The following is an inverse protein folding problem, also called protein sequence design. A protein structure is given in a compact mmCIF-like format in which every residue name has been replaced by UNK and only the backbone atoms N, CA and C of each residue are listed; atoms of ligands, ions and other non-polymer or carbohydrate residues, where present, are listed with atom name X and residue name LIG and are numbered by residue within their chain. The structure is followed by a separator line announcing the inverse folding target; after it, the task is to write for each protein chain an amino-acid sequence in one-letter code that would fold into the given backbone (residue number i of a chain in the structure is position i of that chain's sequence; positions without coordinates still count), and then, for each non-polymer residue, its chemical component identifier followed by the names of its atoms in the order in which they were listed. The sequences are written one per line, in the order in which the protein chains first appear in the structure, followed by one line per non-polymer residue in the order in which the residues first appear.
data_IF_095076659701
#
_entry.id   IF_095076659701
#
_cell.length_a   1.000
_cell.length_b   1.000
_cell.length_c   1.000
_cell.angle_alpha   90.00
_cell.angle_beta   90.00
_cell.angle_gamma   90.00
#
_symmetry.space_group_name_H-M   'P 1'
#
loop_
_entity.id
_entity.type
_entity.pdbx_description
1 polymer ?
#
# COMPACT_ATOMS: atom_id res chain seq x y z
N UNK A 1 12.84 12.79 26.02
CA UNK A 1 13.32 11.65 25.53
C UNK A 1 11.66 11.89 24.33
N UNK A 2 12.08 12.52 22.86
CA UNK A 2 10.60 12.21 22.43
C UNK A 2 10.11 11.15 21.55
N UNK A 3 9.16 11.33 21.65
CA UNK A 3 8.63 9.39 20.96
C UNK A 3 9.08 9.63 19.71
N UNK A 4 9.85 8.63 19.13
CA UNK A 4 10.86 8.23 17.81
C UNK A 4 9.63 8.58 17.03
N UNK A 5 10.30 9.50 16.37
CA UNK A 5 8.85 9.51 14.82
C UNK A 5 9.14 8.26 14.12
N UNK A 6 8.20 7.49 14.03
CA UNK A 6 8.32 6.24 13.93
C UNK A 6 7.44 6.85 12.03
N UNK A 7 8.32 5.69 11.29
CA UNK A 7 8.49 6.27 9.54
C UNK A 7 6.92 6.26 9.28
N UNK A 8 6.15 7.70 9.73
CA UNK A 8 5.26 8.05 8.74
C UNK A 8 5.26 7.88 7.29
N UNK A 9 4.30 7.27 6.34
CA UNK A 9 4.01 7.61 4.99
C UNK A 9 3.71 8.93 4.54
N UNK A 10 4.77 9.81 4.21
CA UNK A 10 4.27 11.72 3.60
C UNK A 10 3.82 11.28 2.37
N UNK A 11 3.25 12.29 2.61
CA UNK A 11 2.86 13.15 0.86
C UNK A 11 4.19 13.17 0.03
N UNK A 12 3.73 12.59 -1.35
CA UNK A 12 4.66 12.08 -2.37
C UNK A 12 5.71 10.78 -2.67
N UNK A 13 5.27 10.11 -0.88
CA UNK A 13 6.01 9.06 -1.07
C UNK A 13 4.94 8.19 -2.22
N UNK A 14 6.36 7.08 -2.65
CA UNK A 14 5.59 6.36 -4.02
C UNK A 14 6.01 5.04 -3.47
N UNK A 15 5.13 3.92 -3.57
CA UNK A 15 5.68 2.30 -3.05
C UNK A 15 5.30 1.61 -4.76
N UNK A 16 6.15 0.83 -5.32
CA UNK A 16 5.43 -0.25 -5.99
C UNK A 16 5.73 -1.68 -5.08
N UNK A 17 5.10 -2.11 -5.81
CA UNK A 17 4.72 -3.84 -4.75
C UNK A 17 4.57 -4.47 -5.90
N UNK A 18 5.66 -5.48 -6.09
CA UNK A 18 5.85 -6.05 -7.15
C UNK A 18 5.06 -8.09 -6.41
N UNK A 19 3.97 -8.04 -6.93
CA UNK A 19 2.93 -9.18 -6.94
C UNK A 19 3.40 -10.43 -8.08
N UNK A 20 3.33 -11.72 -8.06
CA UNK A 20 3.59 -12.60 -9.29
C UNK A 20 3.01 -11.92 -10.00
N UNK A 21 1.42 -11.77 -9.77
CA UNK A 21 0.73 -11.69 -11.07
C UNK A 21 0.48 -9.68 -11.63
N UNK A 22 1.07 -9.15 -10.90
CA UNK A 22 0.49 -7.79 -10.91
C UNK A 22 1.33 -7.10 -9.76
N UNK A 23 1.50 -5.38 -10.46
CA UNK A 23 2.08 -4.29 -9.47
C UNK A 23 1.30 -3.17 -9.25
N UNK A 24 0.99 -3.32 -8.14
CA UNK A 24 0.31 -1.71 -7.69
C UNK A 24 1.45 -0.45 -7.46
N UNK A 25 1.36 0.88 -7.98
CA UNK A 25 2.10 1.66 -7.55
C UNK A 25 0.83 2.56 -6.52
N UNK A 26 1.49 2.87 -5.58
CA UNK A 26 0.48 3.34 -4.45
C UNK A 26 1.57 4.75 -4.24
N UNK A 27 0.88 6.09 -4.25
CA UNK A 27 0.90 7.28 -4.47
C UNK A 27 0.05 7.49 -3.32
N UNK A 28 1.10 8.23 -2.15
CA UNK A 28 0.07 9.11 -1.28
C UNK A 28 0.34 10.36 -1.05
N UNK A 29 -0.73 11.11 -1.85
CA UNK A 29 -1.91 12.34 -2.07
C UNK A 29 -1.68 13.08 -0.92
N UNK A 30 -2.71 12.75 0.06
CA UNK A 30 -2.66 13.94 1.23
C UNK A 30 -1.94 12.82 2.95
N UNK A 31 -2.58 13.45 3.43
CA UNK A 31 -2.26 12.80 4.73
C UNK A 31 -3.29 11.66 5.41
N UNK A 32 -4.46 11.66 4.07
CA UNK A 32 -5.49 10.45 4.15
C UNK A 32 -5.61 9.99 3.35
N UNK A 33 -5.24 10.55 2.41
CA UNK A 33 -5.74 10.13 0.70
C UNK A 33 -4.19 9.22 -0.04
N UNK A 34 -4.40 8.38 -0.62
CA UNK A 34 -3.25 7.76 -1.26
C UNK A 34 -4.31 7.38 -3.22
N UNK A 35 -3.68 7.40 -3.82
CA UNK A 35 -3.83 6.51 -5.46
C UNK A 35 -3.13 5.45 -5.87
N UNK A 36 -3.99 4.58 -5.91
CA UNK A 36 -3.44 3.14 -6.18
C UNK A 36 -3.77 2.88 -7.66
N UNK A 37 -2.57 2.53 -8.61
CA UNK A 37 -2.38 2.16 -9.61
C UNK A 37 -2.26 1.37 -10.29
N UNK A 38 -2.75 -0.13 -11.14
CA UNK A 38 -2.29 -1.63 -11.92
C UNK A 38 -1.26 -0.60 -12.40
N UNK A 39 0.45 -0.79 -12.77
CA UNK A 39 1.05 -0.52 -13.72
C UNK A 39 1.91 -1.74 -14.46
N UNK A 40 1.61 -2.66 -13.81
CA UNK A 40 1.86 -4.15 -14.63
C UNK A 40 1.08 -5.43 -14.08
N UNK A 41 0.87 -6.15 -15.50
CA UNK A 41 0.44 -7.53 -14.77
C UNK A 41 -1.37 -7.40 -15.14
N UNK A 42 -2.11 -8.40 -14.13
CA UNK A 42 -3.20 -8.71 -14.59
C UNK A 42 -4.19 -7.18 -14.17
N UNK A 43 -4.92 -6.74 -15.05
CA UNK A 43 -5.86 -5.15 -14.01
C UNK A 43 -5.39 -4.13 -14.68
N UNK A 44 -4.06 -3.75 -15.47
CA UNK A 44 -3.35 -3.14 -16.26
C UNK A 44 -4.05 -1.84 -16.46
N UNK A 45 -3.60 -0.68 -15.95
CA UNK A 45 -4.69 0.46 -16.01
C UNK A 45 -5.68 0.97 -15.08
N UNK A 46 -5.75 -0.43 -14.54
CA UNK A 46 -6.61 0.44 -13.33
C UNK A 46 -6.18 1.18 -12.34
N UNK A 47 -6.49 2.68 -12.18
CA UNK A 47 -6.32 3.21 -11.25
C UNK A 47 -8.03 3.64 -10.17
N UNK A 48 -7.38 3.99 -8.62
CA UNK A 48 -8.28 4.87 -7.67
C UNK A 48 -7.77 5.07 -6.74
N UNK A 49 -7.74 6.75 -6.32
CA UNK A 49 -7.94 7.65 -5.39
C UNK A 49 -8.98 7.59 -4.08
N UNK A 50 -8.26 6.95 -2.76
CA UNK A 50 -9.35 6.91 -1.97
C UNK A 50 -8.65 7.12 -0.56
N UNK A 51 -9.60 7.32 0.31
CA UNK A 51 -9.22 7.37 2.17
C UNK A 51 -8.32 6.51 2.36
N UNK A 52 -7.54 6.39 3.09
CA UNK A 52 -6.62 4.96 3.88
C UNK A 52 -6.61 5.42 5.32
N UNK A 53 -5.84 4.46 5.97
CA UNK A 53 -5.60 4.33 7.56
C UNK A 53 -4.53 3.71 7.64
N UNK A 54 -3.03 4.45 7.68
CA UNK A 54 -2.02 3.64 8.18
C UNK A 54 -1.33 3.61 9.72
N UNK A 55 -1.08 2.77 10.40
CA UNK A 55 -0.39 2.56 11.79
C UNK A 55 0.60 2.18 11.32
N UNK A 56 1.82 2.82 12.27
CA UNK A 56 2.92 2.44 12.25
C UNK A 56 3.03 1.19 13.75
N UNK A 57 3.71 0.07 13.56
CA UNK A 57 3.68 -1.13 14.27
C UNK A 57 4.83 -1.48 15.30
N UNK A 58 6.02 -1.01 14.42
CA UNK A 58 6.86 -0.03 14.96
C UNK A 58 7.90 0.25 14.00
N UNK A 59 9.00 0.44 14.17
CA UNK A 59 9.91 1.07 13.26
C UNK A 59 10.25 0.18 12.09
N UNK A 60 10.04 0.84 10.58
CA UNK A 60 10.27 0.41 9.84
C UNK A 60 8.98 -0.90 9.14
N UNK A 61 7.62 -0.94 9.84
CA UNK A 61 6.81 -2.17 10.18
C UNK A 61 5.17 -0.89 9.94
N UNK A 62 4.46 -0.92 9.02
CA UNK A 62 3.32 -0.52 8.47
C UNK A 62 2.26 -1.20 8.69
N UNK A 63 1.22 -0.81 8.88
CA UNK A 63 -0.12 -1.58 8.39
C UNK A 63 -0.80 -0.60 7.50
N UNK A 64 -0.97 -0.86 6.50
CA UNK A 64 -1.97 0.20 5.63
C UNK A 64 -3.23 -0.22 4.88
N UNK A 65 -3.98 0.44 5.07
CA UNK A 65 -5.82 -0.45 4.79
C UNK A 65 -6.36 0.98 3.98
N UNK A 66 -7.30 0.50 3.11
CA UNK A 66 -7.91 0.82 2.51
C UNK A 66 -9.54 0.84 1.91
N UNK A 67 -10.61 1.12 1.49
CA UNK A 67 -11.26 0.19 0.48
C UNK A 67 -11.71 1.12 -0.83
N UNK A 68 -11.52 0.67 -1.62
CA UNK A 68 -11.78 1.07 -3.15
C UNK A 68 -13.34 1.22 -3.52
N UNK A 69 -13.42 2.02 -4.58
CA UNK A 69 -15.01 2.71 -4.56
C UNK A 69 -15.21 1.42 -5.26
N UNK A 70 -14.99 0.47 -5.63
CA UNK A 70 -15.65 -0.53 -6.58
C UNK A 70 -15.81 -1.81 -5.40
N UNK A 71 -14.88 -1.09 -3.59
CA UNK A 71 -15.99 -1.91 -2.99
C UNK A 71 -14.92 -3.13 -2.67
N UNK A 72 -13.72 -3.42 -3.31
CA UNK A 72 -12.85 -4.11 -2.60
C UNK A 72 -12.34 -3.62 -1.45
N UNK A 73 -11.96 -4.41 -0.41
CA UNK A 73 -10.97 -3.90 0.79
C UNK A 73 -9.46 -4.50 0.74
N UNK A 74 -8.40 -3.53 1.29
CA UNK A 74 -6.77 -3.96 1.27
C UNK A 74 -6.53 -3.64 2.33
N UNK A 75 -5.92 -4.17 3.06
CA UNK A 75 -4.85 -4.48 3.90
C UNK A 75 -3.20 -5.02 3.96
N UNK A 76 -2.22 -3.85 3.78
CA UNK A 76 -1.16 -3.96 3.98
C UNK A 76 -0.37 -4.06 5.09
N UNK A 77 0.65 -5.00 5.35
CA UNK A 77 1.56 -5.09 6.30
C UNK A 77 2.91 -4.51 5.60
N UNK A 78 3.64 -3.67 5.51
CA UNK A 78 4.54 -3.22 4.59
C UNK A 78 5.55 -2.98 5.75
N UNK A 79 6.74 -4.01 5.90
CA UNK A 79 8.17 -3.91 5.88
C UNK A 79 9.02 -3.32 5.23
N UNK A 80 9.45 -2.10 5.35
CA UNK A 80 10.05 -1.02 4.30
C UNK A 80 11.82 -0.90 4.76
N UNK A 81 11.79 -1.92 5.85
CA UNK A 81 13.53 -2.24 6.05
C UNK A 81 13.81 -3.40 5.60
N UNK A 82 13.18 -4.44 5.49
CA UNK A 82 13.17 -6.12 4.37
C UNK A 82 12.48 -5.46 3.10
N UNK A 83 11.90 -4.72 2.21
CA UNK A 83 11.17 -4.37 1.58
C UNK A 83 10.47 -5.26 0.99
N UNK A 84 9.56 -5.83 2.22
CA UNK A 84 8.65 -6.86 2.13
C UNK A 84 7.05 -6.44 2.18
N UNK A 85 6.07 -6.70 1.71
CA UNK A 85 4.64 -6.48 1.70
C UNK A 85 4.08 -8.21 1.87
N UNK A 86 3.45 -8.12 2.59
CA UNK A 86 1.89 -9.18 2.71
C UNK A 86 0.98 -8.70 3.16
N UNK A 87 -0.36 -8.46 2.00
CA UNK A 87 -1.33 -7.93 1.42
C UNK A 87 -2.60 -8.94 2.04
N UNK A 88 -3.66 -8.54 2.48
CA UNK A 88 -5.06 -9.68 2.18
C UNK A 88 -5.50 -8.21 1.54
N UNK A 89 -6.17 -9.11 0.30
CA UNK A 89 -7.23 -8.51 -0.50
C UNK A 89 -8.82 -9.52 -0.42
N UNK A 90 -9.86 -8.11 0.00
CA UNK A 90 -11.32 -9.07 0.06
C UNK A 90 -11.73 -8.07 -1.34
N UNK A 91 -11.67 -8.50 -2.31
CA UNK A 91 -12.49 -8.38 -3.43
C UNK A 91 -13.98 -8.01 -3.18
N UNK A 92 -14.22 -6.82 -3.70
CA UNK A 92 -15.69 -6.95 -3.48
C UNK A 92 -16.84 -8.08 -4.29
N UNK A 93 -16.07 -8.87 -5.41
CA UNK A 93 -16.78 -10.31 -5.77
C UNK A 93 -15.58 -10.92 -5.90
N UNK A 94 -15.77 -12.28 -5.18
CA UNK A 94 -14.69 -13.60 -5.20
C UNK A 94 -14.25 -13.58 -3.55
N UNK A 95 -13.09 -14.25 -4.07
CA UNK A 95 -12.45 -15.11 -2.59
C UNK A 95 -11.43 -14.26 -2.14
N UNK A 96 -11.24 -13.94 -1.15
CA UNK A 96 -10.14 -13.59 0.00
C UNK A 96 -8.77 -14.15 -0.74
N UNK A 97 -8.16 -13.08 -0.97
CA UNK A 97 -6.32 -13.10 -1.35
C UNK A 97 -5.71 -12.77 -0.52
N UNK A 98 -4.25 -13.56 -0.68
CA UNK A 98 -3.39 -13.57 0.40
C UNK A 98 -2.03 -13.71 -0.37
N UNK A 99 -1.51 -12.65 -0.34
CA UNK A 99 -0.20 -11.93 -1.19
C UNK A 99 0.91 -11.85 -0.94
N UNK A 100 2.12 -12.05 -0.89
CA UNK A 100 3.19 -11.66 -1.03
C UNK A 100 4.18 -11.17 -2.23
N UNK A 101 4.82 -9.72 -1.43
CA UNK A 101 5.81 -9.09 -2.87
C UNK A 101 6.56 -8.33 -2.61
N UNK A 102 7.25 -7.73 -2.98
CA UNK A 102 8.94 -6.92 -2.92
C UNK A 102 8.34 -5.82 -2.89
N UNK A 103 9.00 -4.66 -2.24
CA UNK A 103 8.48 -2.93 -1.95
C UNK A 103 9.89 -2.15 -3.07
N UNK A 104 9.44 -1.37 -3.98
CA UNK A 104 10.20 -0.24 -4.33
C UNK A 104 9.56 0.81 -4.28
N UNK A 105 10.46 1.60 -2.61
CA UNK A 105 10.13 2.49 -1.97
C UNK A 105 10.66 4.18 -2.53
N UNK A 106 9.96 4.64 -3.29
CA UNK A 106 10.31 6.01 -3.53
C UNK A 106 9.90 7.09 -2.46
N UNK A 107 10.40 7.85 -1.52
CA UNK A 107 10.29 8.94 -0.73
C UNK A 107 10.41 10.16 -1.45
N UNK A 108 9.46 10.65 -0.99
CA UNK A 108 9.42 12.44 -1.20
C UNK A 108 10.46 12.66 -1.36
N UNK A 109 10.66 13.85 -1.94
CA UNK A 109 11.74 14.56 -2.01
C UNK A 109 11.51 15.83 -1.01
#
# INVERSE_FOLDING_TARGET
MEPGAWPSLRVGDVLEIQFPAFTPRITIETQNTLTVEIVAGDNLGFADTVDYDAVALRDGLIMLSWQEHIGSTIVHVLDLEARQAHTVVTPAKGELMRLAGRIEFTPAS
#
